data_IF_105915364384
#
_entry.id   IF_105915364384
#
_cell.length_a   1.000
_cell.length_b   1.000
_cell.length_c   1.000
_cell.angle_alpha   90.00
_cell.angle_beta   90.00
_cell.angle_gamma   90.00
#
_symmetry.space_group_name_H-M   'P 1'
#
loop_
_entity.id
_entity.type
_entity.pdbx_description
1 polymer ?
#
# COMPACT_ATOMS: atom_id res chain seq x y z
N UNK A 1 -36.38 -36.57 23.06
CA UNK A 1 -35.09 -38.04 23.67
C UNK A 1 -34.78 -37.31 24.86
N UNK A 2 -34.66 -38.46 25.63
CA UNK A 2 -33.96 -37.74 26.71
C UNK A 2 -32.48 -37.77 26.85
N UNK A 3 -31.90 -37.00 28.09
CA UNK A 3 -30.38 -36.88 28.25
C UNK A 3 -30.32 -38.45 29.51
N UNK A 4 -28.92 -38.80 28.53
CA UNK A 4 -28.88 -40.07 29.49
C UNK A 4 -28.04 -39.77 30.71
N UNK A 5 -27.65 -38.33 31.15
CA UNK A 5 -26.96 -37.67 32.33
C UNK A 5 -27.55 -36.42 33.24
N UNK A 6 -28.74 -36.25 32.69
CA UNK A 6 -29.28 -35.40 33.56
C UNK A 6 -31.22 -35.75 33.65
N UNK A 7 -31.55 -36.71 32.51
CA UNK A 7 -32.72 -37.16 32.51
C UNK A 7 -33.92 -36.05 32.01
N UNK A 8 -33.27 -34.95 31.44
CA UNK A 8 -34.38 -34.00 30.66
C UNK A 8 -34.70 -34.32 29.17
N UNK A 9 -35.35 -34.01 28.81
CA UNK A 9 -36.12 -34.30 27.58
C UNK A 9 -35.86 -33.04 26.55
N UNK A 10 -35.33 -33.53 25.94
CA UNK A 10 -34.77 -32.98 24.49
C UNK A 10 -35.61 -32.65 22.96
N UNK A 11 -35.46 -31.76 22.66
CA UNK A 11 -36.15 -32.04 21.52
C UNK A 11 -35.67 -32.48 20.29
N UNK A 12 -36.13 -32.75 19.07
CA UNK A 12 -35.49 -33.89 18.14
C UNK A 12 -34.34 -32.71 17.47
N UNK A 13 -34.35 -31.64 17.39
CA UNK A 13 -33.22 -30.36 16.89
C UNK A 13 -32.11 -30.76 17.31
N UNK A 14 -32.28 -30.95 19.19
CA UNK A 14 -30.87 -30.46 19.83
C UNK A 14 -29.73 -31.44 20.03
N UNK A 15 -28.69 -31.13 19.30
CA UNK A 15 -27.44 -31.77 18.81
C UNK A 15 -26.91 -32.32 20.56
N UNK A 16 -26.87 -31.56 21.66
CA UNK A 16 -26.26 -31.40 22.91
C UNK A 16 -27.59 -31.46 24.14
N UNK A 17 -27.57 -31.78 24.92
CA UNK A 17 -27.91 -31.19 26.28
C UNK A 17 -28.12 -29.41 26.68
N UNK A 18 -28.60 -28.63 26.78
CA UNK A 18 -28.43 -27.49 26.93
C UNK A 18 -28.10 -27.33 28.45
N UNK A 19 -28.50 -28.67 29.60
CA UNK A 19 -28.03 -28.22 31.10
C UNK A 19 -27.02 -28.87 31.07
N UNK A 20 -26.39 -29.98 30.78
CA UNK A 20 -25.28 -30.61 30.93
C UNK A 20 -24.12 -30.64 29.90
N UNK A 21 -24.55 -30.16 28.87
CA UNK A 21 -23.88 -30.47 27.21
C UNK A 21 -23.23 -31.54 27.17
N UNK A 22 -24.48 -32.34 27.43
CA UNK A 22 -23.75 -34.09 26.99
C UNK A 22 -24.45 -34.52 25.75
N UNK A 23 -23.53 -34.52 24.20
CA UNK A 23 -23.41 -35.32 23.41
C UNK A 23 -25.02 -35.95 23.42
N UNK A 24 -25.89 -35.99 22.54
CA UNK A 24 -27.33 -36.63 22.47
C UNK A 24 -26.72 -37.60 21.79
N UNK A 25 -26.63 -39.03 22.05
CA UNK A 25 -26.17 -39.95 21.03
C UNK A 25 -27.58 -40.93 21.57
N UNK A 26 -28.44 -41.97 20.37
CA UNK A 26 -29.19 -43.24 20.68
C UNK A 26 -28.41 -44.53 20.29
N UNK A 27 -28.00 -45.40 20.55
CA UNK A 27 -27.54 -46.77 19.88
C UNK A 27 -28.42 -47.32 18.56
N UNK A 28 -29.78 -47.25 18.79
CA UNK A 28 -31.04 -48.01 18.33
C UNK A 28 -31.75 -47.43 17.80
N UNK A 29 -31.41 -45.48 16.99
CA UNK A 29 -32.87 -44.78 16.80
C UNK A 29 -31.79 -43.54 16.17
N UNK A 30 -31.90 -44.00 14.78
CA UNK A 30 -31.72 -42.77 13.59
C UNK A 30 -32.60 -41.46 14.10
N UNK A 31 -31.20 -40.26 14.24
CA UNK A 31 -32.04 -39.36 14.63
C UNK A 31 -32.67 -38.30 13.54
N UNK A 32 -34.40 -38.08 14.12
CA UNK A 32 -34.75 -37.38 12.64
C UNK A 32 -34.11 -36.50 12.15
N UNK A 33 -34.31 -35.82 11.27
CA UNK A 33 -33.78 -34.44 10.82
C UNK A 33 -34.86 -33.32 11.49
N UNK A 34 -34.79 -33.04 12.16
CA UNK A 34 -35.85 -31.96 13.20
C UNK A 34 -35.91 -30.50 12.81
N UNK A 35 -36.67 -29.76 12.21
CA UNK A 35 -36.21 -28.03 11.65
C UNK A 35 -35.43 -27.83 12.97
N UNK A 36 -34.75 -27.35 12.74
CA UNK A 36 -33.91 -26.05 13.51
C UNK A 36 -34.86 -25.07 13.90
N UNK A 37 -35.39 -24.59 15.02
CA UNK A 37 -36.39 -24.06 15.81
C UNK A 37 -36.17 -22.23 14.75
N UNK A 38 -34.66 -22.21 14.82
CA UNK A 38 -34.29 -20.63 14.24
C UNK A 38 -33.86 -20.82 12.80
N UNK A 39 -33.93 -20.05 11.86
CA UNK A 39 -33.59 -20.60 10.40
C UNK A 39 -32.47 -20.06 10.70
N UNK A 40 -31.66 -20.81 9.79
CA UNK A 40 -29.74 -20.32 9.82
C UNK A 40 -29.62 -18.94 9.26
N UNK A 41 -29.41 -17.84 9.60
CA UNK A 41 -29.38 -16.82 9.40
C UNK A 41 -28.08 -17.03 7.78
N UNK A 42 -28.48 -17.23 6.66
CA UNK A 42 -28.05 -17.35 5.57
C UNK A 42 -28.41 -15.70 4.91
N UNK A 43 -28.15 -14.92 5.12
CA UNK A 43 -28.12 -13.67 4.39
C UNK A 43 -26.76 -13.54 3.44
N UNK A 44 -27.26 -14.14 2.20
CA UNK A 44 -26.12 -13.97 1.21
C UNK A 44 -25.21 -13.16 1.39
N UNK A 45 -23.87 -12.85 1.68
CA UNK A 45 -23.11 -11.40 2.00
C UNK A 45 -23.35 -10.94 -0.02
N UNK A 46 -23.98 -9.89 -0.08
CA UNK A 46 -24.10 -9.51 -1.61
C UNK A 46 -22.45 -8.66 -1.19
N UNK A 47 -21.09 -9.43 -1.69
CA UNK A 47 -20.00 -8.71 -2.07
C UNK A 47 -20.22 -8.99 -3.26
N UNK A 48 -20.03 -7.24 -3.85
CA UNK A 48 -19.36 -6.36 -4.82
C UNK A 48 -18.54 -7.25 -5.27
N UNK A 49 -19.05 -7.57 -6.42
CA UNK A 49 -17.82 -8.50 -7.39
C UNK A 49 -16.28 -7.94 -7.45
N UNK A 50 -15.53 -7.88 -6.81
CA UNK A 50 -14.37 -7.22 -6.82
C UNK A 50 -13.62 -6.83 -8.39
N UNK A 51 -13.84 -7.61 -9.02
CA UNK A 51 -13.64 -7.35 -10.81
C UNK A 51 -14.82 -6.39 -11.14
N UNK A 52 -15.98 -6.22 -11.01
CA UNK A 52 -17.14 -5.60 -11.04
C UNK A 52 -16.57 -3.56 -10.27
N UNK A 53 -16.04 -4.01 -8.97
CA UNK A 53 -15.85 -2.47 -8.47
C UNK A 53 -14.58 -1.88 -8.99
N UNK A 54 -13.74 -2.92 -9.80
CA UNK A 54 -12.94 -2.22 -10.25
C UNK A 54 -13.09 -1.93 -11.38
N UNK A 55 -13.61 -2.69 -12.26
CA UNK A 55 -14.34 -2.24 -13.76
C UNK A 55 -14.59 -1.04 -13.34
N UNK A 56 -15.67 -0.41 -12.20
CA UNK A 56 -16.73 0.74 -12.42
C UNK A 56 -15.44 1.78 -11.87
N UNK A 57 -14.30 1.14 -11.12
CA UNK A 57 -12.92 2.41 -10.60
C UNK A 57 -12.49 2.81 -11.87
N UNK A 58 -12.18 1.48 -13.07
CA UNK A 58 -11.14 1.75 -13.91
C UNK A 58 -12.05 2.85 -14.80
N UNK A 59 -13.33 2.82 -14.87
CA UNK A 59 -14.54 3.53 -15.90
C UNK A 59 -14.23 5.09 -15.49
N UNK A 60 -14.26 5.11 -14.19
CA UNK A 60 -13.80 6.52 -13.44
C UNK A 60 -13.01 7.29 -13.77
N UNK A 61 -11.55 6.30 -13.90
CA UNK A 61 -10.24 7.38 -15.00
C UNK A 61 -10.32 7.46 -16.45
N UNK A 62 -11.11 6.36 -16.97
CA UNK A 62 -11.08 6.59 -18.48
C UNK A 62 -11.90 7.71 -18.58
N UNK A 63 -12.90 7.52 -18.36
CA UNK A 63 -14.21 8.83 -18.58
C UNK A 63 -13.83 10.16 -18.66
N UNK A 64 -13.16 11.12 -17.45
CA UNK A 64 -12.53 11.92 -17.87
C UNK A 64 -11.41 12.05 -18.40
N UNK A 65 -10.45 10.86 -18.30
CA UNK A 65 -9.12 10.78 -19.43
C UNK A 65 -9.44 11.49 -20.89
N UNK A 66 -10.99 10.58 -21.70
CA UNK A 66 -11.51 10.70 -22.57
C UNK A 66 -12.15 11.74 -22.74
N UNK A 67 -12.98 12.61 -22.18
CA UNK A 67 -13.56 13.50 -22.15
C UNK A 67 -12.78 15.22 -22.80
N UNK A 68 -11.79 15.01 -21.07
CA UNK A 68 -10.37 15.98 -21.69
C UNK A 68 -9.77 15.99 -22.70
N UNK A 69 -9.43 14.52 -23.33
CA UNK A 69 -8.56 14.75 -24.63
C UNK A 69 -9.94 15.04 -26.00
N UNK A 70 -10.94 14.78 -26.12
CA UNK A 70 -11.74 14.80 -26.52
C UNK A 70 -12.25 16.45 -26.84
N UNK A 71 -12.12 16.94 -25.64
CA UNK A 71 -12.59 18.35 -25.93
C UNK A 71 -11.66 19.59 -25.95
N UNK A 72 -10.33 18.78 -25.97
CA UNK A 72 -8.85 20.09 -26.09
C UNK A 72 -8.82 19.68 -27.48
N UNK A 73 -8.76 18.19 -27.61
CA UNK A 73 -8.88 18.32 -29.74
C UNK A 73 -9.97 18.79 -30.59
N UNK A 74 -11.42 18.72 -29.73
CA UNK A 74 -12.13 19.96 -30.31
C UNK A 74 -12.02 21.01 -30.34
N UNK A 75 -11.49 21.78 -29.27
CA UNK A 75 -11.70 23.46 -29.07
C UNK A 75 -9.98 23.97 -29.80
N UNK A 76 -9.13 23.04 -29.18
CA UNK A 76 -7.53 23.68 -29.64
C UNK A 76 -7.15 23.49 -30.67
N UNK A 77 -7.61 22.11 -31.32
CA UNK A 77 -7.09 21.48 -32.59
C UNK A 77 -5.51 20.74 -32.18
N UNK A 78 -5.04 20.38 -30.64
CA UNK A 78 -3.83 20.09 -30.11
C UNK A 78 -4.30 19.71 -29.18
N UNK A 79 -3.14 18.62 -28.36
CA UNK A 79 -2.99 18.78 -27.03
C UNK A 79 -2.26 19.79 -26.43
N UNK A 80 -2.85 20.53 -25.35
CA UNK A 80 -2.41 21.50 -24.51
C UNK A 80 -2.82 21.08 -23.25
N UNK A 81 -3.70 21.29 -22.86
CA UNK A 81 -4.07 20.78 -21.36
C UNK A 81 -4.09 19.52 -20.93
N UNK A 82 -5.07 18.69 -21.92
CA UNK A 82 -5.34 17.54 -21.63
C UNK A 82 -4.23 17.01 -21.32
N UNK A 83 -2.94 16.63 -22.14
CA UNK A 83 -2.06 16.18 -21.60
C UNK A 83 -1.24 15.83 -20.73
N UNK A 84 -1.56 17.23 -19.93
CA UNK A 84 -1.44 17.72 -18.25
C UNK A 84 -2.64 16.49 -17.24
N UNK A 85 -3.49 16.48 -17.62
CA UNK A 85 -4.54 15.87 -17.28
C UNK A 85 -4.66 14.40 -17.06
N UNK A 86 -4.49 14.17 -18.56
CA UNK A 86 -4.45 12.84 -18.94
C UNK A 86 -3.06 12.10 -18.09
N UNK A 87 -2.10 12.64 -18.12
CA UNK A 87 -0.96 12.13 -17.72
C UNK A 87 -0.91 12.27 -15.67
N UNK A 88 -1.32 13.23 -15.23
CA UNK A 88 -1.98 13.15 -13.78
C UNK A 88 -2.83 11.53 -13.73
N UNK A 89 -3.96 11.73 -14.32
CA UNK A 89 -4.50 10.72 -13.95
C UNK A 89 -4.26 9.50 -14.09
N UNK A 90 -3.15 9.21 -15.54
CA UNK A 90 -2.40 8.16 -15.36
C UNK A 90 -1.59 7.39 -14.28
N UNK A 91 -0.89 8.52 -14.08
CA UNK A 91 -0.14 8.00 -12.63
C UNK A 91 -0.47 7.88 -11.37
N UNK A 92 -2.21 8.43 -11.56
CA UNK A 92 -2.75 7.78 -10.40
C UNK A 92 -3.41 6.99 -10.22
N UNK A 93 -3.67 6.51 -11.67
CA UNK A 93 -4.46 4.80 -11.97
C UNK A 93 -3.17 3.66 -11.93
N UNK A 94 -1.57 4.34 -11.69
CA UNK A 94 -0.76 3.18 -11.71
C UNK A 94 -0.95 3.18 -10.04
N UNK A 95 -0.35 3.91 -9.62
CA UNK A 95 -0.59 4.15 -7.89
C UNK A 95 -1.52 3.32 -7.59
N UNK A 96 -2.93 3.47 -7.59
CA UNK A 96 -3.86 3.31 -6.65
C UNK A 96 -4.61 2.14 -7.60
N UNK A 97 -5.05 1.88 -8.78
CA UNK A 97 -5.86 1.10 -8.88
C UNK A 97 -5.25 0.09 -9.97
N UNK A 98 -3.95 0.26 -10.49
CA UNK A 98 -3.37 -0.81 -10.56
C UNK A 98 -2.66 -2.78 -10.01
N UNK A 99 -2.59 -1.81 -8.80
CA UNK A 99 -1.87 -3.04 -7.65
C UNK A 99 -3.17 -3.82 -7.31
N UNK A 100 -4.66 -3.07 -7.52
CA UNK A 100 -5.17 -3.87 -6.64
C UNK A 100 -6.29 -5.28 -7.81
N UNK A 101 -6.03 -4.62 -9.10
CA UNK A 101 -6.14 -6.01 -10.50
C UNK A 101 -5.24 -6.94 -9.70
N UNK A 102 -4.21 -7.45 -9.39
CA UNK A 102 -3.57 -8.34 -8.71
C UNK A 102 -4.20 -8.65 -7.66
N UNK A 103 -4.02 -10.28 -7.78
CA UNK A 103 -4.68 -10.93 -6.67
C UNK A 103 -3.59 -10.88 -5.22
N UNK A 104 -1.90 -10.83 -5.80
CA UNK A 104 -0.91 -11.23 -5.19
C UNK A 104 0.25 -9.77 -6.00
N UNK A 105 0.23 -9.03 -5.34
CA UNK A 105 0.86 -8.12 -5.82
C UNK A 105 2.16 -8.33 -5.22
N UNK A 106 3.25 -8.23 -6.23
CA UNK A 106 4.82 -8.24 -5.38
C UNK A 106 5.20 -6.59 -5.03
N UNK A 107 5.36 -6.20 -4.28
CA UNK A 107 5.08 -4.73 -4.06
C UNK A 107 6.39 -4.00 -4.47
N UNK A 108 7.76 -4.21 -4.72
CA UNK A 108 8.13 -4.11 -5.41
C UNK A 108 8.57 -3.43 -6.68
N UNK A 109 7.56 -4.19 -7.35
CA UNK A 109 7.13 -3.99 -9.06
C UNK A 109 6.68 -2.80 -9.05
N UNK A 110 5.58 -2.81 -8.13
CA UNK A 110 4.56 -1.58 -8.21
C UNK A 110 4.99 -0.49 -7.85
N UNK A 111 5.98 -0.34 -6.72
CA UNK A 111 6.87 0.60 -6.55
C UNK A 111 7.87 0.94 -7.55
N UNK A 112 8.72 0.15 -8.34
CA UNK A 112 9.57 0.59 -9.22
C UNK A 112 8.12 1.13 -10.47
N UNK A 113 7.02 0.41 -10.80
CA UNK A 113 6.42 0.99 -11.90
C UNK A 113 5.54 2.60 -11.59
N UNK A 114 5.30 3.15 -10.31
CA UNK A 114 4.55 4.36 -10.23
C UNK A 114 6.54 5.70 -10.09
N UNK A 115 7.65 5.04 -10.00
CA UNK A 115 8.56 5.90 -10.15
C UNK A 115 8.72 6.21 -11.64
N UNK A 116 8.37 4.76 -12.20
CA UNK A 116 9.00 4.73 -13.92
C UNK A 116 7.71 5.79 -14.54
N UNK A 117 6.26 5.50 -14.27
CA UNK A 117 4.70 6.53 -14.35
C UNK A 117 5.39 7.71 -14.04
N UNK A 118 5.78 8.38 -12.73
CA UNK A 118 6.33 9.83 -12.38
C UNK A 118 7.18 10.30 -13.31
N UNK A 119 8.10 9.71 -13.44
CA UNK A 119 9.71 10.39 -14.12
C UNK A 119 8.83 10.11 -15.86
N UNK A 120 8.07 9.16 -16.38
CA UNK A 120 7.50 9.35 -18.01
C UNK A 120 6.54 10.72 -17.74
N UNK A 121 6.10 11.03 -16.78
CA UNK A 121 5.15 12.10 -16.85
C UNK A 121 5.99 13.67 -16.42
N UNK A 122 7.06 13.56 -15.85
CA UNK A 122 7.98 14.72 -15.44
C UNK A 122 8.67 14.72 -17.06
N UNK A 123 9.07 13.12 -17.53
CA UNK A 123 9.86 13.69 -18.78
C UNK A 123 8.67 14.72 -20.43
N UNK A 124 7.68 14.03 -19.62
CA UNK A 124 6.25 15.05 -20.77
C UNK A 124 5.93 16.11 -20.15
N UNK A 125 6.23 16.70 -19.33
CA UNK A 125 6.04 18.19 -18.58
C UNK A 125 7.23 18.81 -18.82
N UNK A 126 8.63 17.92 -19.45
CA UNK A 126 9.69 19.23 -19.54
C UNK A 126 9.58 19.86 -21.02
N UNK A 127 9.29 18.10 -22.00
CA UNK A 127 9.01 18.40 -23.80
C UNK A 127 8.28 19.25 -23.79
N UNK A 128 7.14 19.42 -22.87
CA UNK A 128 5.71 20.54 -23.02
C UNK A 128 5.41 21.47 -22.67
N UNK A 129 6.78 21.56 -21.57
CA UNK A 129 7.23 23.54 -21.24
C UNK A 129 8.55 24.01 -21.88
N UNK A 130 9.07 22.59 -22.95
CA UNK A 130 10.08 23.84 -23.04
C UNK A 130 11.31 23.62 -22.23
N UNK A 131 11.59 22.72 -21.06
CA UNK A 131 12.50 22.88 -19.79
C UNK A 131 13.38 21.93 -20.78
N UNK A 132 15.08 21.57 -20.29
CA UNK A 132 16.06 21.31 -20.13
C UNK A 132 16.49 20.62 -18.52
N UNK A 133 15.69 20.50 -17.99
CA UNK A 133 15.62 20.28 -15.96
C UNK A 133 15.21 18.85 -15.96
N UNK A 134 14.80 18.08 -16.73
CA UNK A 134 14.25 16.83 -16.87
C UNK A 134 15.85 15.75 -16.63
N UNK A 135 16.72 15.71 -17.41
CA UNK A 135 18.33 15.14 -17.26
C UNK A 135 19.08 15.88 -16.29
N UNK A 136 19.38 16.78 -15.86
CA UNK A 136 19.90 17.33 -14.72
C UNK A 136 19.17 17.73 -13.38
N UNK A 137 17.57 17.56 -13.26
CA UNK A 137 17.39 17.54 -11.91
C UNK A 137 16.13 16.16 -12.15
N UNK A 138 15.47 16.26 -12.43
CA UNK A 138 14.00 15.49 -12.31
C UNK A 138 14.74 13.55 -12.32
N UNK A 139 15.69 13.48 -13.83
CA UNK A 139 15.75 12.22 -13.79
C UNK A 139 16.76 11.48 -12.19
N UNK A 140 17.75 12.22 -11.97
CA UNK A 140 18.57 12.05 -10.83
C UNK A 140 17.79 11.92 -9.62
N UNK A 141 16.94 13.12 -9.67
CA UNK A 141 15.90 12.59 -8.18
C UNK A 141 14.68 11.71 -8.48
N UNK A 142 14.39 11.50 -9.52
CA UNK A 142 13.17 10.26 -9.20
C UNK A 142 13.29 8.92 -9.35
N UNK A 143 15.05 8.78 -9.77
CA UNK A 143 16.41 7.82 -10.26
C UNK A 143 16.35 7.26 -8.73
N UNK A 144 17.30 8.41 -7.95
CA UNK A 144 18.10 7.80 -6.27
C UNK A 144 16.68 7.69 -5.49
N UNK A 145 15.62 8.34 -5.86
CA UNK A 145 14.18 7.95 -4.77
C UNK A 145 13.68 6.68 -4.88
N UNK A 146 13.93 6.45 -6.46
CA UNK A 146 13.54 4.83 -6.77
C UNK A 146 14.22 3.95 -6.07
N UNK A 147 15.89 3.91 -6.15
CA UNK A 147 16.41 3.43 -5.71
C UNK A 147 16.39 2.90 -4.27
N UNK A 148 16.20 4.14 -3.34
CA UNK A 148 15.97 4.12 -2.31
C UNK A 148 15.07 3.67 -1.80
N UNK A 149 13.73 3.98 -2.00
CA UNK A 149 12.22 3.32 -2.17
C UNK A 149 11.99 1.71 -2.46
N UNK A 150 12.51 1.07 -3.80
CA UNK A 150 12.74 -0.19 -4.36
C UNK A 150 13.54 -0.57 -3.63
N UNK A 151 14.60 -0.09 -3.21
CA UNK A 151 15.75 -1.13 -2.07
C UNK A 151 15.11 -0.87 -0.83
N UNK A 152 14.68 -0.64 0.07
CA UNK A 152 13.78 -0.46 1.41
C UNK A 152 12.53 -1.09 1.29
N UNK A 153 11.45 -1.28 -0.17
CA UNK A 153 10.34 -2.23 -0.18
C UNK A 153 11.50 -4.03 -0.54
N UNK A 154 12.04 -4.32 -1.27
CA UNK A 154 12.80 -5.39 -1.66
C UNK A 154 13.40 -5.90 0.00
N UNK A 155 14.26 -4.95 0.45
CA UNK A 155 14.72 -5.26 2.00
C UNK A 155 13.85 -6.00 2.28
N UNK A 156 12.62 -5.00 2.83
CA UNK A 156 11.32 -5.07 3.59
C UNK A 156 10.94 -6.35 3.49
N UNK A 157 10.53 -6.87 2.25
CA UNK A 157 9.86 -7.80 1.62
C UNK A 157 10.35 -9.31 1.68
N UNK A 158 11.57 -9.14 1.04
CA UNK A 158 12.51 -10.36 1.23
C UNK A 158 13.00 -11.15 2.20
N UNK A 159 13.58 -9.66 3.39
CA UNK A 159 14.19 -9.91 4.31
C UNK A 159 13.20 -10.02 5.70
N UNK A 160 13.18 -11.49 6.55
CA UNK A 160 12.21 -11.65 7.51
C UNK A 160 12.90 -10.84 8.92
N UNK A 161 13.86 -10.58 8.96
CA UNK A 161 14.40 -10.11 10.09
C UNK A 161 15.09 -8.72 9.78
N UNK A 162 15.37 -8.13 11.49
CA UNK A 162 16.14 -6.92 11.05
C UNK A 162 15.70 -5.70 10.50
N UNK A 163 14.11 -5.18 10.51
CA UNK A 163 13.79 -4.45 9.75
C UNK A 163 14.07 -2.77 10.69
N UNK A 164 14.60 -3.14 12.28
CA UNK A 164 15.36 -1.62 13.02
C UNK A 164 15.93 -1.37 11.94
N UNK A 165 16.97 -1.85 11.00
CA UNK A 165 18.41 -1.68 10.34
C UNK A 165 18.06 -1.26 9.19
N UNK A 166 16.88 -2.21 8.40
CA UNK A 166 16.22 -1.54 7.27
C UNK A 166 15.99 -0.17 7.21
N UNK A 167 14.82 0.12 8.46
CA UNK A 167 14.47 1.24 8.52
C UNK A 167 15.07 2.04 9.04
N UNK A 168 16.16 2.12 9.81
CA UNK A 168 17.52 3.16 10.03
C UNK A 168 18.30 3.94 8.64
N UNK A 169 19.02 2.10 8.14
CA UNK A 169 19.59 2.72 6.90
C UNK A 169 18.84 3.13 5.37
N UNK A 170 17.39 3.06 5.23
CA UNK A 170 16.91 3.90 4.49
C UNK A 170 16.61 5.33 4.95
N UNK A 171 16.18 5.74 6.25
CA UNK A 171 16.33 7.30 6.96
C UNK A 171 17.65 7.62 6.62
N UNK A 172 18.75 7.17 6.73
CA UNK A 172 19.43 7.67 6.84
C UNK A 172 20.37 8.02 5.28
N UNK A 173 19.83 7.05 4.45
CA UNK A 173 20.53 7.13 2.71
C UNK A 173 19.11 8.24 2.20
N UNK A 174 17.84 8.52 3.32
CA UNK A 174 17.00 9.67 2.49
C UNK A 174 17.57 10.69 2.86
N UNK A 175 18.46 11.20 4.28
CA UNK A 175 18.91 12.10 4.68
C UNK A 175 19.68 12.34 3.74
N UNK A 176 21.01 11.84 3.33
CA UNK A 176 21.85 11.88 2.28
C UNK A 176 21.52 12.44 1.17
N UNK A 177 20.70 11.99 0.96
CA UNK A 177 19.62 11.84 -0.56
C UNK A 177 19.66 13.74 -0.63
N UNK A 178 18.50 13.88 0.71
CA UNK A 178 17.81 15.15 0.48
C UNK A 178 19.70 16.27 0.43
N UNK A 179 20.89 16.01 0.17
CA UNK A 179 21.68 16.80 0.44
C UNK A 179 21.82 16.73 -1.36
N UNK A 180 21.79 15.56 -1.72
CA UNK A 180 21.76 15.59 -3.38
C UNK A 180 20.89 16.24 -4.13
N UNK A 181 20.11 16.69 -3.43
CA UNK A 181 18.55 16.98 -4.19
C UNK A 181 18.71 18.37 -4.18
N UNK A 182 19.45 19.41 -3.05
CA UNK A 182 19.55 20.42 -2.83
C UNK A 182 20.66 20.84 -3.62
N UNK A 183 21.98 20.14 -3.95
CA UNK A 183 22.98 20.36 -4.76
C UNK A 183 22.13 20.55 -6.34
N UNK A 184 21.98 19.54 -6.34
CA UNK A 184 21.11 19.20 -8.22
C UNK A 184 20.13 20.59 -8.52
N UNK A 185 19.30 20.95 -7.36
CA UNK A 185 18.69 22.52 -7.36
C UNK A 185 19.41 23.46 -7.43
N UNK A 186 20.50 23.60 -6.82
CA UNK A 186 21.46 24.94 -7.05
C UNK A 186 21.76 25.00 -8.27
N UNK A 187 22.38 23.50 -9.10
CA UNK A 187 23.08 23.35 -10.01
C UNK A 187 22.11 23.75 -11.45
N UNK A 188 20.92 23.22 -11.42
CA UNK A 188 19.95 23.28 -12.20
C UNK A 188 19.32 24.56 -12.60
N UNK A 189 19.00 24.78 -11.22
CA UNK A 189 18.12 26.49 -11.22
C UNK A 189 18.98 27.69 -10.86
N UNK A 190 19.95 26.98 -10.55
CA UNK A 190 20.68 28.22 -9.99
C UNK A 190 20.31 29.23 -8.83
N UNK A 191 19.77 28.33 -8.03
CA UNK A 191 19.13 29.23 -6.69
C UNK A 191 20.19 29.80 -5.07
N UNK A 192 20.87 29.19 -4.97
CA UNK A 192 21.88 29.41 -4.03
C UNK A 192 23.26 28.62 -4.36
N UNK A 193 24.24 29.35 -4.02
CA UNK A 193 25.76 29.26 -4.07
C UNK A 193 25.92 27.89 -2.79
N UNK A 194 25.35 27.41 -1.54
CA UNK A 194 25.74 26.76 -0.82
C UNK A 194 24.86 26.02 -0.21
N UNK A 195 24.81 25.02 0.32
CA UNK A 195 23.63 24.66 0.93
C UNK A 195 23.13 24.80 1.77
N UNK A 196 21.73 25.02 2.30
CA UNK A 196 21.01 25.94 3.29
C UNK A 196 19.95 24.86 3.50
N UNK A 197 19.64 24.16 3.24
CA UNK A 197 18.08 23.93 3.90
C UNK A 197 18.12 22.20 3.94
N UNK A 198 18.97 21.43 3.32
CA UNK A 198 19.36 19.97 2.75
C UNK A 198 19.84 19.56 4.64
N UNK A 199 20.61 20.52 5.71
CA UNK A 199 21.10 19.93 6.69
C UNK A 199 20.57 19.93 7.74
N UNK A 200 19.33 20.42 7.78
CA UNK A 200 18.47 20.39 8.84
C UNK A 200 17.82 18.52 8.16
N UNK A 201 16.79 18.28 7.70
CA UNK A 201 16.76 16.62 7.59
C UNK A 201 18.00 15.85 8.02
N UNK A 202 19.28 16.17 6.90
CA UNK A 202 19.99 15.39 7.15
C UNK A 202 20.33 15.32 8.69
N UNK A 203 20.57 16.13 8.91
CA UNK A 203 20.85 15.88 10.39
C UNK A 203 19.67 15.20 11.38
N UNK A 204 18.33 15.46 11.21
CA UNK A 204 17.19 14.88 11.44
C UNK A 204 17.38 13.58 11.78
N UNK A 205 17.50 12.71 10.52
CA UNK A 205 18.04 11.87 9.65
C UNK A 205 18.66 10.73 10.39
N UNK A 206 19.83 11.60 10.16
CA UNK A 206 21.05 10.80 10.77
C UNK A 206 21.00 10.32 12.72
N UNK A 207 20.41 11.50 12.73
CA UNK A 207 19.81 10.98 14.78
C UNK A 207 19.06 10.02 15.22
N UNK A 208 18.12 10.39 14.00
CA UNK A 208 17.21 9.08 14.50
C UNK A 208 17.53 7.95 13.28
N UNK A 209 18.29 7.97 12.56
CA UNK A 209 18.63 6.59 12.01
C UNK A 209 19.77 5.82 12.86
N UNK A 210 20.73 6.76 13.61
CA UNK A 210 21.84 6.15 14.65
C UNK A 210 21.06 5.74 16.36
N UNK A 211 19.93 6.28 16.48
CA UNK A 211 19.45 5.50 17.42
C UNK A 211 18.40 4.70 17.08
N UNK A 212 18.18 4.21 16.33
CA UNK A 212 17.40 3.60 15.52
C UNK A 212 18.73 2.07 15.79
N UNK A 213 19.61 2.00 15.03
CA UNK A 213 20.55 1.32 15.23
C UNK A 213 21.21 0.86 16.37
N UNK A 214 21.37 1.93 17.30
CA UNK A 214 21.48 2.06 19.02
C UNK A 214 20.45 0.74 19.15
N UNK A 215 18.84 1.10 19.19
CA UNK A 215 18.13 0.30 19.73
C UNK A 215 18.28 -1.30 19.34
N UNK A 216 18.67 -1.68 18.19
CA UNK A 216 19.03 -2.44 17.21
C UNK A 216 19.90 -3.94 17.70
N UNK A 217 21.45 -2.79 18.01
CA UNK A 217 22.60 -3.58 18.78
C UNK A 217 22.09 -4.10 20.20
N UNK A 218 21.19 -3.43 21.16
CA UNK A 218 20.78 -3.27 21.88
C UNK A 218 19.64 -4.10 22.70
N UNK A 219 19.78 -5.81 22.61
CA UNK A 219 18.86 -6.44 22.92
C UNK A 219 18.07 -6.22 23.99
N UNK A 220 18.54 -5.49 25.50
CA UNK A 220 17.32 -4.89 26.23
C UNK A 220 16.84 -4.12 26.13
N UNK A 221 17.11 -2.96 25.60
CA UNK A 221 16.51 -1.91 24.41
C UNK A 221 14.96 -2.22 23.87
N UNK A 222 15.35 -3.17 22.61
CA UNK A 222 14.87 -3.51 22.02
C UNK A 222 13.03 -4.37 22.47
N UNK A 223 13.40 -5.15 23.64
CA UNK A 223 12.36 -5.53 24.26
C UNK A 223 11.56 -5.07 25.23
N UNK A 224 12.28 -3.71 25.39
CA UNK A 224 11.71 -2.58 26.44
C UNK A 224 10.63 -1.79 25.38
N UNK A 225 11.03 -1.58 24.10
CA UNK A 225 10.21 -1.25 23.11
C UNK A 225 9.29 -2.08 22.86
N UNK A 226 9.56 -3.27 22.26
CA UNK A 226 8.43 -4.08 22.20
C UNK A 226 7.15 -4.63 23.39
N UNK A 227 7.77 -4.38 24.34
CA UNK A 227 7.00 -4.20 25.55
C UNK A 227 5.83 -2.62 25.66
N UNK A 228 6.96 -1.39 25.91
CA UNK A 228 5.82 -0.56 25.72
C UNK A 228 4.91 0.00 24.35
N UNK A 229 5.65 -0.85 23.20
CA UNK A 229 4.94 -0.76 21.62
C UNK A 229 3.30 -1.51 21.91
N UNK A 230 3.23 -3.05 22.27
CA UNK A 230 2.56 -4.33 21.99
C UNK A 230 2.98 -4.60 20.73
N UNK A 231 3.80 -4.85 20.26
CA UNK A 231 4.44 -5.26 19.07
C UNK A 231 5.26 -6.56 19.43
#
# INVERSE_FOLDING_TARGET
MYCIKCGVELSDSEEKCPLCGTVVFHPYIKRPDGEKPYPVDRKPQETASRSGLLFILTMLFLLPLATSLLCDWKINGRILWSGYVGGALTVFYVIVVLPMWFRRPIPVVFVAADFIAAGLYLLYINFATGGHWFLSFAFPVTGGLMIIAVGAVALMYYLRRGYLYIIAGTLMATGGFMVLVEYLLNYTFGLHDSLIWSIYPLACCLILGLTLIIIACCPPLRESVKRKFFI
#
